data_IF_062986464638
#
_entry.id   IF_062986464638
#
_cell.length_a   1.000
_cell.length_b   1.000
_cell.length_c   1.000
_cell.angle_alpha   90.00
_cell.angle_beta   90.00
_cell.angle_gamma   90.00
#
_symmetry.space_group_name_H-M   'P 1'
#
loop_
_entity.id
_entity.type
_entity.pdbx_description
1 polymer ?
#
# COMPACT_ATOMS: atom_id res chain seq x y z
N UNK A 1 -1.72 13.26 10.03
CA UNK A 1 -0.42 12.72 10.19
C UNK A 1 -0.41 11.13 10.71
N UNK A 2 -1.42 10.32 10.40
CA UNK A 2 -1.35 9.06 10.09
C UNK A 2 -1.89 8.62 9.16
N UNK A 3 -0.59 7.80 8.37
CA UNK A 3 -1.35 6.89 6.86
C UNK A 3 -0.86 5.70 7.38
N UNK A 4 -1.41 5.13 8.35
CA UNK A 4 -1.36 3.24 8.35
C UNK A 4 -2.28 3.24 7.05
N UNK A 5 -1.87 2.53 5.71
CA UNK A 5 -2.49 1.77 5.31
C UNK A 5 -2.18 0.34 5.55
N UNK A 6 -3.70 0.16 5.61
CA UNK A 6 -3.95 -1.05 7.09
C UNK A 6 -4.15 -2.33 5.25
N UNK A 7 -3.47 -3.27 5.03
CA UNK A 7 -4.13 -4.60 4.56
C UNK A 7 -3.81 -5.84 5.32
N UNK A 8 -4.51 -6.69 6.29
CA UNK A 8 -4.51 -7.84 7.27
C UNK A 8 -3.75 -8.81 6.91
N UNK A 9 -2.60 -8.92 7.62
CA UNK A 9 -2.18 -10.53 7.80
C UNK A 9 -1.69 -10.83 9.52
N UNK A 10 -3.43 -10.88 9.92
CA UNK A 10 -2.70 -11.08 11.20
C UNK A 10 -1.78 -12.45 11.36
N UNK A 11 -0.63 -12.34 12.00
CA UNK A 11 0.52 -13.41 12.39
C UNK A 11 0.07 -14.26 13.35
N UNK A 12 -0.56 -15.34 12.93
CA UNK A 12 -0.95 -16.90 13.64
C UNK A 12 1.07 -16.85 13.83
N UNK A 13 1.57 -17.01 14.74
CA UNK A 13 2.94 -17.41 15.25
C UNK A 13 2.95 -18.57 14.32
N UNK A 14 3.55 -19.65 13.58
CA UNK A 14 3.79 -20.43 13.18
C UNK A 14 5.63 -20.48 12.71
N UNK A 15 6.44 -21.31 13.49
CA UNK A 15 7.50 -21.02 13.50
C UNK A 15 7.99 -22.07 11.85
N UNK A 16 7.55 -21.10 11.06
CA UNK A 16 8.12 -21.77 9.84
C UNK A 16 9.70 -21.52 8.93
N UNK A 17 10.13 -22.14 8.72
CA UNK A 17 11.87 -22.48 8.14
C UNK A 17 11.71 -20.83 7.54
N UNK A 18 12.55 -20.05 7.99
CA UNK A 18 12.75 -18.61 7.11
C UNK A 18 14.17 -18.74 6.23
N UNK A 19 14.03 -18.32 5.23
CA UNK A 19 15.24 -18.10 4.68
C UNK A 19 15.72 -16.79 4.03
N UNK A 20 17.09 -16.60 3.53
CA UNK A 20 17.25 -14.89 3.09
C UNK A 20 16.69 -15.25 1.61
N UNK A 21 16.24 -14.46 1.42
CA UNK A 21 15.48 -14.02 0.27
C UNK A 21 15.64 -12.07 -0.17
N UNK A 22 16.22 -12.15 -1.68
CA UNK A 22 16.12 -10.95 -2.47
C UNK A 22 14.77 -10.52 -3.38
N UNK A 23 14.38 -9.53 -3.08
CA UNK A 23 13.20 -8.46 -3.21
C UNK A 23 13.95 -7.83 -4.71
N UNK A 24 13.26 -7.55 -5.89
CA UNK A 24 13.40 -7.15 -6.64
C UNK A 24 11.71 -6.24 -7.09
N UNK A 25 11.75 -5.42 -7.56
CA UNK A 25 11.00 -4.53 -8.44
C UNK A 25 10.76 -5.02 -9.60
N UNK A 26 9.26 -4.63 -10.43
CA UNK A 26 8.99 -5.23 -11.57
C UNK A 26 9.72 -5.05 -12.73
N UNK A 27 10.48 -4.10 -12.67
CA UNK A 27 11.24 -3.67 -13.86
C UNK A 27 12.26 -4.58 -14.57
N UNK A 28 12.73 -4.60 -15.85
CA UNK A 28 13.94 -5.35 -16.27
C UNK A 28 15.06 -4.55 -16.15
N UNK A 29 15.50 -3.70 -15.04
CA UNK A 29 16.59 -2.99 -15.23
C UNK A 29 17.19 -4.00 -13.41
N UNK A 30 18.66 -4.12 -13.76
CA UNK A 30 19.17 -5.32 -12.92
C UNK A 30 19.45 -4.38 -11.31
N UNK A 31 19.66 -2.88 -11.72
CA UNK A 31 19.02 -2.02 -10.18
C UNK A 31 18.19 -1.68 -9.31
N UNK A 32 16.99 -2.75 -10.15
CA UNK A 32 15.44 -2.18 -9.18
C UNK A 32 15.44 -3.47 -8.27
N UNK A 33 16.04 -3.31 -7.10
CA UNK A 33 16.65 -4.81 -5.71
C UNK A 33 16.04 -3.45 -4.80
N UNK A 34 15.01 -3.76 -4.52
CA UNK A 34 14.24 -3.20 -3.50
C UNK A 34 15.59 -3.98 -1.91
N UNK A 35 15.51 -4.86 -1.70
CA UNK A 35 16.07 -5.53 -0.44
C UNK A 35 16.93 -6.72 -0.92
N UNK A 36 17.95 -6.56 -0.05
CA UNK A 36 19.01 -7.87 -0.36
C UNK A 36 18.89 -8.18 1.19
N UNK A 37 19.14 -10.12 0.85
CA UNK A 37 19.39 -11.09 2.34
C UNK A 37 18.65 -10.59 2.84
N UNK A 38 16.64 -10.35 3.05
CA UNK A 38 16.02 -9.99 3.83
C UNK A 38 15.54 -11.52 4.55
N UNK A 39 15.32 -11.85 5.24
CA UNK A 39 15.09 -13.03 6.80
C UNK A 39 13.61 -13.16 6.26
N UNK A 40 12.95 -13.79 5.35
CA UNK A 40 11.53 -13.95 5.40
C UNK A 40 10.86 -15.65 5.43
N UNK A 41 9.47 -15.67 6.08
CA UNK A 41 9.24 -17.25 5.66
C UNK A 41 9.48 -17.54 3.66
N UNK A 42 9.01 -18.75 3.83
CA UNK A 42 9.41 -19.10 2.50
C UNK A 42 7.75 -18.46 1.72
N UNK A 43 8.00 -17.56 0.62
CA UNK A 43 6.97 -17.20 -0.15
C UNK A 43 6.76 -17.67 -1.61
N UNK A 44 5.43 -17.63 -2.02
CA UNK A 44 5.21 -18.43 -3.36
C UNK A 44 4.05 -17.15 -3.92
N UNK A 45 4.02 -17.22 -5.49
CA UNK A 45 3.58 -16.08 -6.03
C UNK A 45 2.09 -16.18 -6.02
N UNK A 46 1.30 -14.75 -5.57
CA UNK A 46 0.55 -14.53 -5.15
C UNK A 46 0.53 -14.31 -3.90
N UNK A 47 1.36 -14.10 -3.24
CA UNK A 47 1.39 -14.01 -1.17
C UNK A 47 2.12 -12.35 -1.55
N UNK A 48 1.45 -11.61 -0.56
CA UNK A 48 1.77 -10.44 -0.65
C UNK A 48 2.70 -10.09 0.51
N UNK A 49 3.63 -8.62 0.52
CA UNK A 49 4.37 -8.22 1.39
C UNK A 49 3.51 -6.58 1.61
N UNK A 50 4.28 -6.73 3.07
CA UNK A 50 3.71 -5.34 3.49
C UNK A 50 4.76 -4.19 3.67
N UNK A 51 4.73 -3.25 3.52
CA UNK A 51 5.79 -2.04 3.35
C UNK A 51 5.28 -1.09 4.53
N UNK A 52 5.38 -0.75 5.31
CA UNK A 52 4.96 0.08 6.48
C UNK A 52 5.85 1.59 6.26
N UNK A 53 5.12 2.86 6.70
CA UNK A 53 6.00 4.17 6.52
C UNK A 53 6.36 4.38 5.09
N UNK A 54 5.49 4.34 4.30
CA UNK A 54 5.30 4.86 2.67
C UNK A 54 4.54 5.76 2.39
N UNK A 55 4.35 7.20 3.16
CA UNK A 55 3.47 8.01 3.14
C UNK A 55 4.06 9.45 2.61
N UNK A 56 6.09 9.48 2.63
CA UNK A 56 6.67 10.56 2.34
C UNK A 56 7.31 10.35 0.85
N UNK A 57 7.46 10.95 0.04
CA UNK A 57 8.67 10.45 -0.85
C UNK A 57 9.02 9.77 -1.98
N UNK A 58 7.30 8.75 -1.41
CA UNK A 58 7.17 7.75 -2.51
C UNK A 58 6.89 7.88 -3.66
N UNK A 59 5.32 7.76 -3.30
CA UNK A 59 4.71 7.97 -4.99
C UNK A 59 5.35 9.57 -5.50
N UNK A 60 5.44 10.32 -5.11
CA UNK A 60 5.82 11.46 -5.19
C UNK A 60 7.10 11.86 -6.54
N UNK A 61 7.99 10.73 -6.45
CA UNK A 61 9.07 10.07 -6.76
C UNK A 61 8.90 9.15 -8.17
N UNK A 62 7.47 8.52 -8.10
CA UNK A 62 7.00 7.01 -8.63
C UNK A 62 7.02 7.75 -10.29
N UNK A 63 7.46 6.92 -11.34
CA UNK A 63 7.66 6.96 -12.76
C UNK A 63 7.05 5.69 -13.26
N UNK A 64 6.71 5.97 -15.13
CA UNK A 64 5.79 5.34 -15.47
C UNK A 64 7.07 4.19 -16.67
N UNK A 65 8.00 4.10 -15.63
CA UNK A 65 9.08 3.53 -16.24
C UNK A 65 8.37 1.82 -17.14
N UNK A 66 9.13 1.82 -17.99
CA UNK A 66 8.65 0.16 -18.30
C UNK A 66 7.15 -0.12 -18.92
N UNK A 67 6.23 1.19 -18.32
CA UNK A 67 5.07 1.43 -19.25
C UNK A 67 4.32 0.56 -17.43
N UNK A 68 5.10 0.98 -16.57
CA UNK A 68 4.12 0.50 -15.30
C UNK A 68 3.56 1.74 -14.88
N UNK A 69 2.08 1.49 -14.49
CA UNK A 69 1.49 2.66 -14.26
C UNK A 69 1.96 3.08 -12.53
N UNK A 70 1.91 4.16 -11.89
CA UNK A 70 2.17 4.57 -10.60
C UNK A 70 0.69 3.70 -9.53
N UNK A 71 1.24 2.97 -8.20
CA UNK A 71 0.42 2.47 -7.61
C UNK A 71 -1.31 3.47 -7.25
N UNK A 72 -2.19 2.49 -6.86
CA UNK A 72 -3.16 3.63 -6.56
C UNK A 72 -3.20 3.51 -5.08
N UNK A 73 -3.98 4.51 -4.51
CA UNK A 73 -3.81 4.68 -3.23
C UNK A 73 -5.38 5.15 -2.64
N UNK A 74 -5.48 4.07 -1.59
CA UNK A 74 -7.06 4.19 -1.28
C UNK A 74 -6.33 4.89 0.23
N UNK A 75 -7.81 5.92 0.37
CA UNK A 75 -8.19 6.93 1.78
C UNK A 75 -8.62 6.08 2.86
N UNK A 76 -8.18 5.61 3.94
CA UNK A 76 -8.99 5.49 5.28
C UNK A 76 -9.43 6.76 6.11
N UNK A 77 -10.02 7.12 6.64
CA UNK A 77 -10.60 7.82 8.01
C UNK A 77 -11.14 7.57 8.93
N UNK A 78 -10.68 7.83 9.83
CA UNK A 78 -11.10 7.37 11.23
C UNK A 78 -12.61 8.21 11.17
N UNK A 79 -12.99 9.81 11.07
CA UNK A 79 -13.81 10.38 11.16
C UNK A 79 -15.17 10.04 9.98
N UNK A 80 -16.39 10.06 10.78
CA UNK A 80 -17.38 9.77 9.75
C UNK A 80 -17.64 10.29 8.83
N UNK A 81 -18.37 9.68 7.89
CA UNK A 81 -18.37 10.22 6.32
C UNK A 81 -18.96 11.74 5.98
N UNK A 82 -20.10 11.98 6.96
CA UNK A 82 -20.55 13.28 6.98
C UNK A 82 -19.69 14.52 7.23
N UNK A 83 -18.40 14.39 7.76
CA UNK A 83 -17.41 14.87 8.19
C UNK A 83 -16.15 14.93 7.13
N UNK A 84 -16.30 13.59 6.76
CA UNK A 84 -15.21 13.08 5.37
C UNK A 84 -15.14 14.14 4.08
N UNK A 85 -16.59 14.23 3.73
CA UNK A 85 -16.61 15.08 2.68
C UNK A 85 -16.35 16.73 2.69
N UNK A 86 -16.29 17.22 3.77
CA UNK A 86 -15.78 18.41 3.74
C UNK A 86 -14.56 18.39 3.85
N UNK A 87 -13.84 17.34 3.84
CA UNK A 87 -12.44 17.37 4.20
C UNK A 87 -12.08 16.87 2.54
N UNK A 88 -12.73 15.79 2.40
CA UNK A 88 -12.27 15.51 0.62
C UNK A 88 -12.16 16.56 -0.40
N UNK A 89 -13.13 17.37 -0.30
CA UNK A 89 -13.13 18.66 -1.29
C UNK A 89 -12.16 19.03 -1.38
N UNK A 90 -10.96 19.06 -0.61
CA UNK A 90 -9.87 19.89 -0.81
C UNK A 90 -10.22 21.26 -0.36
N UNK A 91 -9.05 22.36 -0.87
CA UNK A 91 -9.42 23.88 -1.09
C UNK A 91 -9.83 23.98 -2.31
N UNK A 92 -10.89 25.11 -2.06
CA UNK A 92 -11.79 25.07 -3.07
C UNK A 92 -11.03 25.24 -4.14
N UNK A 93 -11.34 24.30 -5.27
CA UNK A 93 -10.73 24.34 -6.69
C UNK A 93 -10.16 22.84 -7.24
N UNK A 94 -9.82 22.25 -6.26
CA UNK A 94 -9.52 20.91 -6.73
C UNK A 94 -10.31 20.20 -6.96
N UNK A 95 -11.21 19.63 -7.93
CA UNK A 95 -11.73 18.79 -8.18
C UNK A 95 -11.39 17.09 -7.99
N UNK A 96 -11.60 16.42 -6.99
CA UNK A 96 -11.08 15.23 -6.88
C UNK A 96 -12.05 14.18 -6.85
N UNK A 97 -11.81 13.37 -8.45
CA UNK A 97 -13.09 12.28 -8.38
C UNK A 97 -12.77 11.54 -7.43
N UNK A 98 -13.53 11.34 -6.39
CA UNK A 98 -13.74 10.76 -5.56
C UNK A 98 -15.18 10.16 -5.50
N UNK A 99 -15.42 9.25 -6.21
CA UNK A 99 -16.75 8.29 -6.29
C UNK A 99 -16.91 7.41 -4.41
N UNK A 100 -17.29 8.01 -3.39
CA UNK A 100 -17.65 7.21 -2.63
C UNK A 100 -18.86 6.37 -2.69
N UNK A 101 -18.05 4.66 -2.74
CA UNK A 101 -18.78 3.69 -2.08
C UNK A 101 -18.83 3.26 -0.93
N UNK A 102 -20.29 3.38 -0.37
CA UNK A 102 -20.64 3.02 1.33
C UNK A 102 -20.64 1.35 1.19
N UNK A 103 -19.40 1.02 1.84
CA UNK A 103 -19.56 -0.39 1.77
C UNK A 103 -19.71 -0.65 3.47
N UNK A 104 -21.28 -1.19 3.45
CA UNK A 104 -21.37 -1.68 4.90
C UNK A 104 -20.93 -2.67 5.27
N UNK A 105 -19.62 -3.12 6.19
CA UNK A 105 -19.67 -4.00 6.97
C UNK A 105 -20.30 -4.30 7.49
N UNK A 106 -21.02 -5.60 7.46
CA UNK A 106 -22.00 -5.94 8.29
C UNK A 106 -21.26 -6.77 9.54
N UNK A 107 -20.97 -6.71 10.98
CA UNK A 107 -20.03 -7.30 11.58
C UNK A 107 -19.88 -8.70 11.72
N UNK A 108 -18.65 -9.10 11.73
CA UNK A 108 -18.32 -10.42 12.36
C UNK A 108 -18.23 -10.83 13.50
#
# INVERSE_FOLDING_TARGET
>A
MDCDILLICLFSFQPLSRVLLTQWGPTCDSMDVISRSVLLPKMNVGDWLYFQNMGAYTCAAASAFNGFSPTEKFYVCSVLPEHFEKLADGPKGRKTSWKGEEKKYEDI
#
